data_IF_362262642097
#
_entry.id   IF_362262642097
#
_cell.length_a   1.000
_cell.length_b   1.000
_cell.length_c   1.000
_cell.angle_alpha   90.00
_cell.angle_beta   90.00
_cell.angle_gamma   90.00
#
_symmetry.space_group_name_H-M   'P 1'
#
loop_
_entity.id
_entity.type
_entity.pdbx_description
1 polymer ?
#
# COMPACT_ATOMS: atom_id res chain seq x y z
N UNK A 1 -16.30 -12.37 18.32
CA UNK A 1 -15.17 -10.94 19.11
C UNK A 1 -14.33 -11.61 17.77
N UNK A 2 -13.26 -10.07 18.21
CA UNK A 2 -12.51 -9.87 17.33
C UNK A 2 -11.16 -9.10 18.00
N UNK A 3 -9.69 -9.04 18.08
CA UNK A 3 -8.71 -8.03 18.21
C UNK A 3 -8.57 -7.77 16.49
N UNK A 4 -8.35 -6.07 16.94
CA UNK A 4 -7.73 -4.92 15.59
C UNK A 4 -6.36 -4.89 16.44
N UNK A 5 -5.44 -5.76 15.86
CA UNK A 5 -4.34 -4.94 15.98
C UNK A 5 -3.60 -3.66 15.13
N UNK A 6 -3.52 -2.56 16.27
CA UNK A 6 -3.14 -1.93 15.26
C UNK A 6 -1.52 -1.21 14.71
N UNK A 7 -1.51 -0.37 13.63
CA UNK A 7 -0.23 -0.02 12.95
C UNK A 7 0.26 0.71 14.15
N UNK A 8 1.96 -0.22 14.07
CA UNK A 8 2.86 1.12 15.27
C UNK A 8 3.12 2.28 14.75
N UNK A 9 2.85 2.33 13.17
CA UNK A 9 3.54 3.95 12.37
C UNK A 9 2.23 4.57 12.84
N UNK A 10 1.26 3.72 12.34
CA UNK A 10 0.09 4.52 12.12
C UNK A 10 -1.69 3.80 13.25
N UNK A 11 -1.03 4.20 14.31
CA UNK A 11 -2.11 3.61 15.42
C UNK A 11 -3.56 4.11 15.39
N UNK A 12 -3.98 5.46 14.60
CA UNK A 12 -4.85 6.24 14.45
C UNK A 12 -6.03 5.99 13.39
N UNK A 13 -5.38 4.73 12.26
CA UNK A 13 -5.53 4.24 10.40
C UNK A 13 -6.27 2.92 11.40
N UNK A 14 -7.51 3.20 11.05
CA UNK A 14 -8.23 1.85 11.45
C UNK A 14 -9.54 1.34 10.32
N UNK A 15 -9.67 0.63 10.20
CA UNK A 15 -10.47 0.21 9.45
C UNK A 15 -12.20 0.63 9.98
N UNK A 16 -12.50 1.47 9.11
CA UNK A 16 -13.91 2.22 9.73
C UNK A 16 -15.05 1.33 10.20
N UNK A 17 -15.89 0.78 8.78
CA UNK A 17 -16.72 -0.48 8.81
C UNK A 17 -16.31 -1.44 10.45
N UNK A 18 -14.76 -1.48 10.90
CA UNK A 18 -15.29 -2.49 11.38
C UNK A 18 -15.20 -1.82 12.99
N UNK A 19 -14.66 -0.89 12.99
CA UNK A 19 -14.74 0.30 14.45
C UNK A 19 -16.64 0.66 14.70
N UNK A 20 -17.29 1.06 13.39
CA UNK A 20 -18.53 1.36 13.50
C UNK A 20 -19.54 0.61 13.87
N UNK A 21 -19.32 -1.18 13.30
CA UNK A 21 -20.27 -2.10 13.53
C UNK A 21 -19.84 -2.60 14.95
N UNK A 22 -18.94 -2.43 15.85
CA UNK A 22 -18.18 -2.42 17.24
C UNK A 22 -18.41 -1.08 18.43
N UNK A 23 -19.03 -0.13 17.78
CA UNK A 23 -18.58 0.97 18.76
C UNK A 23 -19.33 1.30 19.89
N UNK A 24 -20.58 0.66 20.24
CA UNK A 24 -20.75 0.32 22.14
C UNK A 24 -19.80 -1.27 22.27
N UNK A 25 -19.21 -1.24 21.79
CA UNK A 25 -18.63 -2.56 22.50
C UNK A 25 -16.94 -2.99 21.98
N UNK A 26 -16.37 -1.88 22.51
CA UNK A 26 -14.60 -1.36 21.92
C UNK A 26 -14.23 -1.75 23.56
N UNK A 27 -13.30 -2.66 23.29
CA UNK A 27 -12.14 -2.84 24.48
C UNK A 27 -10.81 -2.25 24.01
N UNK A 28 -9.68 -1.68 24.86
CA UNK A 28 -8.37 -1.25 24.26
C UNK A 28 -7.43 -1.91 25.43
N UNK A 29 -6.17 -1.96 24.53
CA UNK A 29 -5.03 -2.20 25.77
C UNK A 29 -4.92 -1.39 26.58
N UNK A 30 -3.44 -1.22 27.44
CA UNK A 30 -2.91 -0.12 27.89
C UNK A 30 -1.70 0.02 27.09
N UNK A 31 -1.52 -0.50 25.90
CA UNK A 31 -0.49 -0.15 24.96
C UNK A 31 -1.18 1.16 23.75
N UNK A 32 -2.68 0.63 23.92
CA UNK A 32 -3.09 1.74 22.41
C UNK A 32 -2.93 2.91 23.09
N UNK A 33 -2.13 3.91 21.94
CA UNK A 33 -1.52 5.42 22.08
C UNK A 33 -2.60 6.33 22.88
N UNK A 34 -2.41 7.07 24.03
CA UNK A 34 -3.43 8.31 24.27
C UNK A 34 -4.66 9.02 23.16
N UNK A 35 -3.71 9.30 22.50
CA UNK A 35 -4.41 10.18 21.42
C UNK A 35 -5.64 9.29 20.85
N UNK A 36 -5.22 8.43 20.47
CA UNK A 36 -6.68 7.11 19.72
C UNK A 36 -7.36 6.90 20.93
N UNK A 37 -6.63 6.51 22.05
CA UNK A 37 -8.01 6.86 23.10
C UNK A 37 -8.98 7.94 23.26
N UNK A 38 -8.25 9.00 23.51
CA UNK A 38 -8.97 10.39 23.16
C UNK A 38 -9.97 10.64 22.17
N UNK A 39 -9.43 10.53 20.88
CA UNK A 39 -10.44 10.54 19.70
C UNK A 39 -11.50 9.26 19.59
N UNK A 40 -10.72 7.61 20.16
CA UNK A 40 -12.51 7.37 20.42
C UNK A 40 -13.29 7.74 21.42
N UNK A 41 -13.40 8.41 22.67
CA UNK A 41 -13.77 8.95 23.51
C UNK A 41 -14.71 9.86 23.08
N UNK A 42 -14.14 11.06 21.89
CA UNK A 42 -14.82 11.81 21.52
C UNK A 42 -15.70 11.06 20.22
N UNK A 43 -15.83 10.36 19.76
CA UNK A 43 -16.44 9.48 18.92
C UNK A 43 -17.77 8.48 19.43
N UNK A 44 -17.97 8.82 20.71
CA UNK A 44 -18.67 7.88 21.65
C UNK A 44 -18.18 6.65 21.69
N UNK A 45 -16.94 6.23 21.66
CA UNK A 45 -16.85 4.86 21.42
C UNK A 45 -16.22 5.14 23.60
N UNK A 46 -17.10 4.26 23.92
CA UNK A 46 -16.81 4.09 25.18
C UNK A 46 -15.85 2.64 25.51
N UNK A 47 -14.68 2.74 26.57
CA UNK A 47 -13.93 0.90 26.70
C UNK A 47 -15.43 0.18 27.37
N UNK A 48 -15.48 -0.70 27.28
CA UNK A 48 -16.23 -1.68 27.47
C UNK A 48 -15.40 -2.72 28.00
N UNK A 49 -14.99 -3.23 29.35
CA UNK A 49 -14.37 -4.45 29.48
C UNK A 49 -14.76 -5.80 29.35
N UNK A 50 -13.71 -6.34 28.03
CA UNK A 50 -14.76 -7.84 27.52
C UNK A 50 -15.49 -7.38 26.04
N UNK A 51 -15.44 -6.22 25.89
CA UNK A 51 -16.14 -5.58 24.77
C UNK A 51 -16.18 -6.57 23.22
N UNK A 52 -16.79 -6.52 22.60
CA UNK A 52 -16.39 -7.56 21.20
C UNK A 52 -15.14 -7.40 20.41
N UNK A 53 -14.67 -6.33 20.25
CA UNK A 53 -13.62 -5.63 19.84
C UNK A 53 -12.50 -5.12 20.91
N UNK A 54 -11.32 -5.73 20.62
CA UNK A 54 -10.24 -5.50 21.65
C UNK A 54 -9.42 -4.72 20.18
N UNK A 55 -8.84 -3.50 20.97
CA UNK A 55 -7.75 -2.73 20.11
C UNK A 55 -6.44 -2.85 20.71
N UNK A 56 -5.57 -3.28 20.65
CA UNK A 56 -4.40 -3.95 20.91
C UNK A 56 -2.72 -3.85 19.89
N UNK A 57 -1.82 -3.11 20.48
CA UNK A 57 -0.96 -2.68 19.83
C UNK A 57 0.06 -3.98 18.70
N UNK A 58 0.32 -5.57 20.24
CA UNK A 58 0.45 -6.23 19.54
C UNK A 58 0.27 -7.21 20.39
N UNK A 59 0.12 -8.42 19.27
CA UNK A 59 -0.76 -9.74 19.62
C UNK A 59 -0.18 -10.82 21.00
N UNK A 60 1.04 -9.89 21.39
CA UNK A 60 2.25 -10.82 22.76
C UNK A 60 1.22 -10.22 24.14
N UNK A 61 0.79 -8.97 23.95
CA UNK A 61 -0.33 -8.37 24.66
C UNK A 61 -0.76 -9.42 25.66
N UNK A 62 -1.38 -9.50 27.15
CA UNK A 62 -1.94 -10.39 27.12
C UNK A 62 -3.55 -10.64 27.06
N UNK A 63 -4.17 -9.80 26.81
CA UNK A 63 -5.32 -9.51 26.74
C UNK A 63 -5.68 -10.04 25.14
N UNK A 64 -4.68 -9.56 24.22
CA UNK A 64 -4.64 -9.80 22.92
C UNK A 64 -4.74 -11.11 23.00
N UNK A 65 -3.37 -11.96 23.83
CA UNK A 65 -2.81 -12.82 22.93
C UNK A 65 -4.00 -14.01 24.11
N UNK A 66 -4.45 -13.76 24.98
CA UNK A 66 -5.97 -14.64 25.59
C UNK A 66 -6.91 -14.71 24.48
N UNK A 67 -7.00 -13.51 23.21
CA UNK A 67 -8.30 -13.85 22.65
C UNK A 67 -7.62 -14.65 21.53
N UNK A 68 -6.52 -14.36 21.00
CA UNK A 68 -6.24 -14.92 19.93
C UNK A 68 -6.13 -16.41 20.30
N UNK A 69 -5.84 -17.29 21.61
CA UNK A 69 -5.60 -18.17 21.44
C UNK A 69 -6.94 -18.93 21.79
N UNK A 70 -8.21 -18.16 22.10
CA UNK A 70 -9.63 -18.60 22.27
C UNK A 70 -9.84 -18.68 20.65
N UNK A 71 -9.04 -18.79 19.60
CA UNK A 71 -9.38 -18.54 17.99
C UNK A 71 -10.37 -16.86 18.22
N UNK A 72 -10.69 -16.44 18.55
CA UNK A 72 -11.19 -15.42 18.28
C UNK A 72 -10.16 -14.67 16.62
N UNK A 73 -11.11 -13.86 16.00
CA UNK A 73 -10.65 -13.27 14.62
C UNK A 73 -9.76 -12.17 14.81
N UNK A 74 -8.62 -12.23 13.86
CA UNK A 74 -7.74 -10.92 13.99
C UNK A 74 -7.60 -10.33 12.66
N UNK A 75 -7.71 -8.97 13.09
CA UNK A 75 -7.65 -8.16 12.29
C UNK A 75 -6.86 -7.29 12.20
N UNK A 76 -5.64 -6.66 11.44
CA UNK A 76 -4.78 -5.82 11.33
C UNK A 76 -5.24 -4.60 10.58
N UNK A 77 -5.07 -3.79 11.52
CA UNK A 77 -5.20 -2.13 11.14
C UNK A 77 -4.07 -1.78 10.33
N UNK A 78 -4.14 -1.56 9.14
CA UNK A 78 -2.53 -0.94 8.42
C UNK A 78 -3.08 0.24 8.08
N UNK A 79 -1.93 1.32 8.45
CA UNK A 79 -1.53 2.86 7.83
C UNK A 79 -1.47 2.64 6.08
N UNK A 80 -1.65 3.65 5.76
CA UNK A 80 -1.83 3.96 4.19
C UNK A 80 0.17 3.39 3.97
N UNK A 81 0.00 2.43 3.10
CA UNK A 81 1.35 1.93 2.74
C UNK A 81 1.85 3.16 1.94
N UNK A 82 3.67 2.53 1.96
CA UNK A 82 4.34 3.84 1.21
C UNK A 82 4.05 4.20 0.08
N UNK A 83 3.04 3.69 -0.97
CA UNK A 83 3.05 3.67 -2.56
C UNK A 83 1.59 4.63 -2.24
N UNK A 84 0.86 4.30 -1.17
CA UNK A 84 -0.68 5.07 -0.96
C UNK A 84 -0.26 6.24 -0.74
N UNK A 85 0.56 6.77 0.09
CA UNK A 85 1.71 7.33 1.05
C UNK A 85 1.79 8.58 -0.52
N UNK A 86 2.74 7.69 -1.41
CA UNK A 86 3.07 8.27 -2.35
C UNK A 86 2.49 9.44 -3.73
N UNK A 87 1.30 8.53 -3.83
CA UNK A 87 0.05 8.75 -4.44
C UNK A 87 -0.38 10.08 -3.88
N UNK A 88 -0.57 9.78 -2.31
CA UNK A 88 -1.33 11.36 -1.84
C UNK A 88 -0.53 12.42 -1.84
N UNK A 89 0.98 12.25 -2.16
CA UNK A 89 2.13 13.40 -1.86
C UNK A 89 2.08 13.91 -3.47
N UNK A 90 1.88 13.11 -4.46
CA UNK A 90 1.86 13.90 -6.13
C UNK A 90 0.42 14.40 -5.97
N UNK A 91 -0.94 13.75 -5.54
CA UNK A 91 -2.22 14.74 -5.69
C UNK A 91 -1.74 15.73 -4.86
N UNK A 92 -0.92 15.77 -3.62
CA UNK A 92 -0.77 17.56 -3.17
C UNK A 92 0.05 18.22 -3.93
N UNK A 93 1.43 17.66 -4.71
CA UNK A 93 2.56 18.50 -5.46
C UNK A 93 1.25 19.26 -6.37
N UNK A 94 0.58 18.16 -7.68
CA UNK A 94 -0.83 18.94 -8.22
C UNK A 94 -1.31 19.34 -8.32
N UNK A 95 -1.85 20.01 -6.88
CA UNK A 95 -2.92 20.59 -6.16
C UNK A 95 -2.29 22.35 -5.74
N UNK A 96 -1.08 21.93 -5.48
CA UNK A 96 -0.75 23.01 -4.57
C UNK A 96 0.34 24.05 -5.53
N UNK A 97 1.54 22.74 -6.19
CA UNK A 97 2.29 23.42 -7.13
C UNK A 97 2.82 24.39 -8.54
N UNK A 98 2.90 25.33 -8.55
CA UNK A 98 2.59 26.12 -10.06
C UNK A 98 3.23 25.46 -10.90
N UNK A 99 4.60 24.87 -10.86
CA UNK A 99 4.97 24.20 -11.46
C UNK A 99 4.55 23.06 -11.75
N UNK A 100 4.23 21.84 -11.17
CA UNK A 100 3.60 20.36 -10.95
C UNK A 100 2.08 20.47 -11.87
N UNK A 101 1.34 22.20 -11.15
CA UNK A 101 0.15 22.34 -12.10
C UNK A 101 0.39 22.66 -13.51
N UNK A 102 1.45 23.26 -13.99
CA UNK A 102 1.67 23.58 -15.38
C UNK A 102 1.96 22.31 -16.22
N UNK A 103 2.55 21.31 -15.57
CA UNK A 103 2.90 19.79 -16.22
C UNK A 103 1.76 19.37 -17.65
N UNK A 104 2.20 18.74 -19.14
CA UNK A 104 1.08 18.11 -19.30
C UNK A 104 2.34 16.41 -19.88
N UNK A 105 1.62 15.56 -20.10
CA UNK A 105 1.99 14.34 -20.02
C UNK A 105 3.35 14.75 -21.00
N UNK A 106 3.15 15.28 -22.16
CA UNK A 106 4.50 15.89 -23.77
C UNK A 106 5.37 16.49 -22.66
N UNK A 107 4.94 17.69 -21.88
CA UNK A 107 6.36 18.46 -20.77
C UNK A 107 7.16 17.82 -19.84
N UNK A 108 6.65 16.47 -19.29
CA UNK A 108 6.91 15.98 -18.77
C UNK A 108 8.11 14.24 -19.43
N UNK A 109 8.37 14.46 -20.75
CA UNK A 109 8.92 12.98 -21.47
C UNK A 109 10.71 13.51 -21.72
N UNK A 110 11.30 14.81 -21.69
CA UNK A 110 12.43 15.03 -21.39
C UNK A 110 12.81 14.62 -19.53
N UNK A 111 12.35 15.02 -18.76
CA UNK A 111 12.63 14.55 -17.26
C UNK A 111 12.35 13.21 -17.46
N UNK A 112 11.60 12.14 -17.93
CA UNK A 112 11.36 10.67 -17.94
C UNK A 112 12.78 10.20 -18.79
N UNK A 113 13.42 10.64 -20.05
CA UNK A 113 14.00 10.00 -20.60
C UNK A 113 15.86 10.85 -19.37
N UNK A 114 15.87 11.75 -19.24
CA UNK A 114 16.94 11.88 -17.72
C UNK A 114 16.83 10.91 -17.15
N UNK A 115 15.56 10.91 -15.96
CA UNK A 115 15.83 9.76 -15.29
C UNK A 115 16.07 8.08 -15.52
N UNK A 116 15.58 7.73 -16.92
CA UNK A 116 16.18 6.94 -16.82
C UNK A 116 17.24 5.95 -17.66
N UNK A 117 18.09 7.45 -18.08
CA UNK A 117 19.37 7.71 -18.62
C UNK A 117 20.04 7.18 -16.73
N UNK A 118 19.97 8.42 -16.43
CA UNK A 118 20.19 8.23 -14.79
C UNK A 118 19.98 7.09 -14.11
N UNK A 119 19.31 6.28 -14.62
CA UNK A 119 18.83 4.89 -13.99
C UNK A 119 19.61 3.79 -14.71
N UNK A 120 19.99 4.20 -16.07
CA UNK A 120 20.80 2.98 -16.66
C UNK A 120 22.09 3.17 -16.14
N UNK A 121 22.72 4.70 -15.74
CA UNK A 121 24.31 4.77 -15.28
C UNK A 121 24.13 4.10 -14.10
N UNK A 122 22.97 4.44 -13.25
CA UNK A 122 23.11 3.84 -11.45
C UNK A 122 23.64 2.18 -11.70
N UNK A 123 22.26 1.56 -12.83
CA UNK A 123 22.80 0.05 -12.73
C UNK A 123 24.31 -0.36 -13.59
N UNK A 124 24.77 0.49 -14.40
CA UNK A 124 26.13 0.27 -14.98
C UNK A 124 27.24 0.43 -14.03
N UNK A 125 26.99 1.26 -13.26
CA UNK A 125 28.00 1.68 -11.71
C UNK A 125 28.21 0.73 -11.03
N UNK A 126 26.89 -0.25 -9.98
CA UNK A 126 26.95 -0.85 -8.98
C UNK A 126 26.45 -0.61 -8.23
N UNK A 127 26.34 0.91 -7.72
CA UNK A 127 26.24 1.87 -7.16
C UNK A 127 24.85 1.72 -6.40
N UNK A 128 24.56 0.51 -5.28
CA UNK A 128 23.20 0.23 -4.70
C UNK A 128 22.39 1.19 -4.28
N UNK A 129 22.50 2.26 -4.16
CA UNK A 129 22.48 3.11 -2.91
C UNK A 129 21.45 4.11 -4.29
N UNK A 130 22.64 4.58 -5.11
CA UNK A 130 22.02 5.62 -6.40
C UNK A 130 20.62 4.91 -7.43
N UNK A 131 21.11 3.55 -7.37
CA UNK A 131 19.79 2.22 -7.77
C UNK A 131 18.33 2.74 -7.29
N UNK A 132 18.32 3.11 -6.05
CA UNK A 132 16.95 2.98 -5.59
C UNK A 132 16.67 4.44 -5.65
N UNK A 133 17.54 5.73 -5.45
CA UNK A 133 17.18 6.47 -5.54
C UNK A 133 16.54 7.34 -7.35
N UNK A 134 17.26 6.56 -7.95
CA UNK A 134 16.75 6.63 -9.23
C UNK A 134 15.85 5.78 -9.69
N UNK A 135 15.10 4.50 -8.91
CA UNK A 135 14.13 4.00 -9.66
C UNK A 135 12.65 4.82 -8.51
N UNK A 136 12.98 5.59 -7.51
CA UNK A 136 11.95 6.25 -7.11
C UNK A 136 11.79 7.42 -8.03
N UNK A 137 13.03 8.29 -8.65
CA UNK A 137 12.93 9.23 -10.23
C UNK A 137 11.99 8.99 -11.43
N UNK A 138 12.18 7.67 -11.25
CA UNK A 138 11.12 6.66 -12.72
C UNK A 138 9.79 6.34 -12.11
N UNK A 139 9.41 6.12 -10.43
CA UNK A 139 8.66 6.29 -10.36
C UNK A 139 8.07 7.66 -10.30
N UNK A 140 8.54 8.34 -10.31
CA UNK A 140 7.70 10.36 -10.08
C UNK A 140 7.60 9.93 -10.75
N UNK A 141 7.80 10.16 -12.31
CA UNK A 141 7.33 10.54 -13.22
C UNK A 141 5.99 9.50 -13.83
N UNK A 142 6.12 8.21 -13.53
CA UNK A 142 4.99 7.05 -13.58
C UNK A 142 3.64 7.70 -12.48
N UNK A 143 3.99 8.49 -11.20
CA UNK A 143 2.86 9.27 -10.81
C UNK A 143 2.19 10.39 -11.12
N UNK A 144 3.30 11.32 -11.59
CA UNK A 144 2.84 12.18 -12.30
C UNK A 144 2.04 12.00 -13.59
N UNK A 145 2.39 11.01 -14.35
CA UNK A 145 1.08 10.36 -15.58
C UNK A 145 0.07 10.20 -15.34
N UNK A 146 0.12 9.33 -14.08
CA UNK A 146 -0.88 9.26 -13.46
C UNK A 146 -1.98 9.92 -12.66
N UNK A 147 -1.24 11.00 -11.86
CA UNK A 147 -2.17 11.91 -11.97
C UNK A 147 -3.20 12.82 -12.45
N UNK A 148 -2.51 13.33 -13.65
CA UNK A 148 -2.35 13.94 -14.93
C UNK A 148 -3.65 13.64 -15.81
N UNK A 149 -3.98 12.40 -15.52
CA UNK A 149 -4.75 11.24 -16.39
C UNK A 149 -6.12 11.36 -16.48
N UNK A 150 -6.71 11.93 -17.34
CA UNK A 150 -8.50 12.13 -17.32
C UNK A 150 -9.27 10.65 -16.71
N UNK A 151 -8.74 9.88 -17.27
CA UNK A 151 -9.69 8.16 -17.67
C UNK A 151 -8.95 7.11 -16.37
N UNK A 152 -7.73 7.62 -15.90
CA UNK A 152 -7.34 6.30 -15.11
C UNK A 152 -6.37 7.19 -13.71
N UNK A 153 -6.19 6.17 -13.36
CA UNK A 153 -5.28 6.19 -11.96
C UNK A 153 -3.93 5.26 -12.03
N UNK A 154 -3.69 5.75 -10.46
CA UNK A 154 -2.28 5.14 -10.19
C UNK A 154 -2.37 3.23 -10.12
N UNK A 155 -3.79 3.53 -9.38
CA UNK A 155 -4.10 1.76 -9.02
C UNK A 155 -4.70 1.21 -10.37
N UNK A 156 -5.16 2.18 -11.37
CA UNK A 156 -5.59 1.52 -12.96
C UNK A 156 -4.57 0.44 -13.64
N UNK A 157 -3.12 1.31 -13.30
CA UNK A 157 -1.88 1.47 -13.69
C UNK A 157 -1.19 0.14 -13.47
N UNK A 158 -1.24 -0.01 -12.03
CA UNK A 158 -1.22 -1.55 -10.92
C UNK A 158 -1.81 -2.50 -11.74
N UNK A 159 -3.22 -2.36 -11.69
CA UNK A 159 -4.08 -3.12 -12.20
C UNK A 159 -3.97 -3.57 -13.55
N UNK A 160 -3.81 -2.78 -14.66
CA UNK A 160 -3.15 -3.12 -16.02
C UNK A 160 -2.14 -3.83 -15.80
N UNK A 161 -1.33 -3.22 -14.92
CA UNK A 161 0.09 -4.89 -14.99
C UNK A 161 -0.15 -5.79 -14.53
N UNK A 162 -1.14 -5.78 -13.58
CA UNK A 162 -1.31 -7.59 -12.84
C UNK A 162 -2.02 -8.48 -14.32
N UNK A 163 -2.76 -7.66 -14.61
CA UNK A 163 -3.69 -8.14 -15.43
C UNK A 163 -2.67 -8.92 -16.93
N UNK A 164 -1.55 -7.89 -17.61
CA UNK A 164 -0.58 -7.95 -17.71
C UNK A 164 -0.11 -9.47 -17.38
N UNK A 165 0.64 -9.43 -16.83
CA UNK A 165 1.03 -10.85 -15.92
C UNK A 165 -0.05 -11.56 -15.96
N UNK A 166 -1.16 -11.79 -15.85
CA UNK A 166 -2.01 -12.60 -15.63
C UNK A 166 -1.88 -13.58 -17.05
N UNK A 167 -2.05 -12.98 -18.32
CA UNK A 167 -1.67 -13.13 -19.65
C UNK A 167 -0.26 -14.00 -19.60
N UNK A 168 0.63 -13.11 -19.39
CA UNK A 168 2.15 -13.29 -19.77
C UNK A 168 2.81 -14.02 -18.80
N UNK A 169 2.40 -14.59 -17.74
CA UNK A 169 3.60 -15.71 -16.72
C UNK A 169 2.04 -16.11 -15.93
N UNK A 170 1.37 -16.55 -16.56
CA UNK A 170 -0.22 -17.36 -15.69
C UNK A 170 0.69 -18.40 -14.64
N UNK A 171 1.91 -18.62 -14.80
CA UNK A 171 2.29 -19.54 -13.52
C UNK A 171 2.57 -18.80 -12.41
N UNK A 172 2.81 -17.69 -12.61
CA UNK A 172 2.41 -16.69 -10.66
C UNK A 172 1.11 -16.88 -10.60
N UNK A 173 0.23 -17.26 -11.13
CA UNK A 173 -0.86 -17.04 -10.78
C UNK A 173 -2.35 -18.43 -10.32
N UNK A 174 -1.64 -19.66 -11.35
CA UNK A 174 -1.94 -21.08 -11.09
C UNK A 174 -2.17 -21.76 -9.96
N UNK A 175 -1.00 -20.98 -9.20
CA UNK A 175 -0.76 -22.44 -8.02
C UNK A 175 0.37 -22.99 -7.95
N UNK A 176 1.27 -22.84 -9.30
CA UNK A 176 2.89 -23.35 -9.44
C UNK A 176 3.51 -23.10 -8.60
N UNK A 177 4.83 -23.74 -7.68
CA UNK A 177 5.33 -23.38 -6.61
C UNK A 177 6.92 -23.56 -7.10
N UNK A 178 7.22 -24.30 -8.52
CA UNK A 178 8.83 -24.47 -8.39
C UNK A 178 8.85 -23.93 -9.69
N UNK A 179 10.28 -23.77 -9.82
CA UNK A 179 11.01 -22.89 -10.97
C UNK A 179 10.40 -23.02 -12.20
N UNK A 180 9.97 -22.43 -12.95
CA UNK A 180 9.37 -22.49 -14.23
C UNK A 180 10.93 -22.35 -15.52
N UNK A 181 10.96 -23.21 -16.18
CA UNK A 181 12.44 -23.00 -16.87
C UNK A 181 11.71 -21.69 -18.57
N UNK A 182 13.08 -21.23 -18.72
CA UNK A 182 13.08 -20.05 -19.08
C UNK A 182 12.10 -20.07 -20.98
N UNK A 183 11.84 -21.69 -21.65
CA UNK A 183 11.44 -21.90 -23.02
C UNK A 183 10.29 -21.28 -22.49
N UNK A 184 9.80 -22.14 -21.71
CA UNK A 184 7.95 -22.02 -20.60
C UNK A 184 8.12 -20.74 -20.45
N UNK A 185 8.50 -19.37 -20.02
CA UNK A 185 8.60 -18.55 -19.81
C UNK A 185 8.49 -17.29 -21.03
N UNK A 186 9.06 -17.60 -22.28
CA UNK A 186 9.22 -17.00 -23.27
C UNK A 186 7.78 -17.29 -24.03
N UNK A 187 7.63 -18.90 -24.21
CA UNK A 187 6.88 -19.07 -24.97
C UNK A 187 5.27 -18.58 -24.44
N UNK A 188 4.94 -18.59 -22.91
CA UNK A 188 4.40 -17.65 -22.51
C UNK A 188 3.91 -16.15 -22.51
N UNK A 189 5.06 -15.89 -23.00
CA UNK A 189 4.99 -14.14 -22.66
C UNK A 189 4.62 -13.66 -24.46
N UNK A 190 5.41 -14.09 -25.04
CA UNK A 190 4.39 -14.14 -26.81
C UNK A 190 3.13 -14.31 -26.89
N UNK A 191 2.53 -15.56 -26.28
CA UNK A 191 1.16 -15.99 -26.14
C UNK A 191 0.66 -14.73 -25.57
N UNK A 192 0.94 -13.93 -24.78
CA UNK A 192 0.25 -13.41 -23.41
C UNK A 192 0.46 -11.46 -24.11
N UNK A 193 1.15 -11.67 -25.24
CA UNK A 193 1.21 -10.06 -26.22
C UNK A 193 0.26 -10.26 -27.38
N UNK A 194 -0.64 -10.87 -28.00
CA UNK A 194 -1.32 -11.36 -29.05
C UNK A 194 -2.70 -11.25 -28.94
N UNK A 195 -3.12 -10.66 -27.06
CA UNK A 195 -4.65 -10.96 -27.19
C UNK A 195 -4.63 -9.81 -26.02
#
# INVERSE_FOLDING_TARGET
MSVLLLDAKYPSCMPLDVVSRHRESIAYTPQVPTDVRIALAQLGVHRVAGGELLLAMDASEPDAAARIARGERVLRAGGPSPVARAVSVMRQAVARGEWERAQTHISLLPYLHEETAEFDAAVRSGNAENLRDELADVLLQVLFHAELAEDFAFDDVAAAFVAKMRARAPYLFDGSTGLVPIEVQTEAWEAGKTQ
#
